data_IF_576100074472
#
_entry.id   IF_576100074472
#
_cell.length_a   1.000
_cell.length_b   1.000
_cell.length_c   1.000
_cell.angle_alpha   90.00
_cell.angle_beta   90.00
_cell.angle_gamma   90.00
#
_symmetry.space_group_name_H-M   'P 1'
#
loop_
_entity.id
_entity.type
_entity.pdbx_description
1 polymer ?
#
# COMPACT_ATOMS: atom_id res chain seq x y z
N UNK A 1 -2.07 -5.34 17.84
CA UNK A 1 -3.24 -4.61 18.52
C UNK A 1 -2.56 -3.55 19.46
N UNK A 2 -1.94 -3.00 19.70
CA UNK A 2 -0.81 -2.32 20.79
C UNK A 2 -2.29 -1.06 20.70
N UNK A 3 -1.87 0.17 19.36
CA UNK A 3 -2.69 1.15 19.24
C UNK A 3 -4.36 0.72 19.81
N UNK A 4 -4.57 0.41 18.54
CA UNK A 4 -6.30 0.06 19.02
C UNK A 4 -6.34 -0.47 19.81
N UNK A 5 -5.96 -0.95 21.05
CA UNK A 5 -6.40 -1.61 22.63
C UNK A 5 -5.79 -0.65 23.40
N UNK A 6 -5.01 0.56 22.78
CA UNK A 6 -5.01 1.99 23.57
C UNK A 6 -6.32 3.20 22.92
N UNK A 7 -7.39 2.89 22.85
CA UNK A 7 -8.19 3.76 22.23
C UNK A 7 -7.74 4.09 20.75
N UNK A 8 -6.59 3.84 19.59
CA UNK A 8 -6.51 4.27 18.76
C UNK A 8 -5.75 5.54 18.12
N UNK A 9 -5.57 6.25 17.63
CA UNK A 9 -5.06 7.30 17.13
C UNK A 9 -5.49 8.63 17.31
N UNK A 10 -5.42 9.19 18.44
CA UNK A 10 -6.71 10.20 18.58
C UNK A 10 -7.87 9.99 19.12
N UNK A 11 -7.90 8.67 19.76
CA UNK A 11 -9.34 7.50 20.00
C UNK A 11 -10.06 7.36 18.69
N UNK A 12 -9.51 7.33 17.61
CA UNK A 12 -9.88 6.65 16.18
C UNK A 12 -9.08 5.70 15.95
N UNK A 13 -9.72 4.22 16.32
CA UNK A 13 -9.25 3.15 15.61
C UNK A 13 -8.70 2.93 14.22
N UNK A 14 -7.53 2.29 14.02
CA UNK A 14 -6.61 1.53 12.37
C UNK A 14 -7.98 0.74 11.94
N UNK A 15 -8.42 1.04 10.87
CA UNK A 15 -8.46 -0.64 10.45
C UNK A 15 -7.83 -1.01 8.86
N UNK A 16 -7.39 -2.25 9.54
CA UNK A 16 -6.09 -2.97 8.62
C UNK A 16 -6.72 -4.19 7.56
N UNK A 17 -6.39 -3.39 6.25
CA UNK A 17 -7.07 -4.59 5.32
C UNK A 17 -5.85 -5.26 4.80
N UNK A 18 -5.87 -5.94 4.73
CA UNK A 18 -4.45 -6.74 3.74
C UNK A 18 -5.37 -7.75 3.07
N UNK A 19 -4.70 -7.77 1.99
CA UNK A 19 -4.68 -8.64 0.85
C UNK A 19 -2.94 -9.14 0.26
N UNK A 20 -3.47 -10.53 -0.39
CA UNK A 20 -2.50 -11.14 -1.12
C UNK A 20 -2.37 -10.75 -2.57
N UNK A 21 -1.41 -10.45 -3.09
CA UNK A 21 -1.30 -10.21 -4.70
C UNK A 21 -0.39 -11.53 -5.35
N UNK A 22 -0.31 -12.26 -4.62
CA UNK A 22 -0.06 -13.36 -5.15
C UNK A 22 1.46 -13.71 -6.12
N UNK A 23 2.02 -12.35 -5.77
CA UNK A 23 3.66 -11.96 -6.83
C UNK A 23 3.22 -12.00 -8.31
N UNK A 24 1.82 -12.33 -8.64
CA UNK A 24 1.14 -11.84 -9.97
C UNK A 24 0.94 -10.33 -10.56
N UNK A 25 1.46 -10.06 -11.46
CA UNK A 25 1.28 -8.25 -11.79
C UNK A 25 -0.77 -8.20 -11.81
N UNK A 26 -1.18 -9.22 -12.29
CA UNK A 26 -2.32 -8.98 -12.77
C UNK A 26 -3.38 -8.90 -11.16
N UNK A 27 -3.27 -9.57 -10.49
CA UNK A 27 -3.64 -9.84 -9.12
C UNK A 27 -3.34 -8.89 -8.24
N UNK A 28 -2.00 -8.03 -8.14
CA UNK A 28 -1.35 -6.49 -7.91
C UNK A 28 -1.85 -5.73 -8.16
N UNK A 29 -2.35 -5.55 -9.27
CA UNK A 29 -3.14 -4.37 -10.38
C UNK A 29 -4.47 -4.84 -9.55
N UNK A 30 -5.62 -5.29 -9.42
CA UNK A 30 -6.39 -5.65 -9.07
C UNK A 30 -6.72 -5.25 -7.38
N UNK A 31 -5.39 -5.96 -6.70
CA UNK A 31 -5.67 -5.78 -5.36
C UNK A 31 -5.28 -4.13 -5.17
N UNK A 32 -4.41 -3.36 -5.42
CA UNK A 32 -4.11 -2.20 -5.20
C UNK A 32 -5.53 -0.95 -5.55
N UNK A 33 -6.09 -1.61 -6.82
CA UNK A 33 -7.52 -0.70 -7.52
C UNK A 33 -8.54 -0.86 -5.91
N UNK A 34 -8.85 -2.02 -5.63
CA UNK A 34 -9.75 -2.54 -4.65
C UNK A 34 -9.33 -1.56 -3.16
N UNK A 35 -8.21 -1.58 -2.88
CA UNK A 35 -7.58 -0.83 -1.54
C UNK A 35 -7.81 0.46 -1.61
N UNK A 36 -7.12 0.78 -2.91
CA UNK A 36 -6.85 2.64 -3.42
C UNK A 36 -8.25 3.13 -3.77
N UNK A 37 -9.32 2.62 -4.58
CA UNK A 37 -10.33 3.38 -5.10
C UNK A 37 -11.39 2.84 -4.20
N UNK A 38 -11.97 1.25 -4.02
CA UNK A 38 -13.34 1.10 -3.03
C UNK A 38 -13.42 1.33 -1.85
N UNK A 39 -11.87 0.77 -1.08
CA UNK A 39 -11.64 0.89 0.69
C UNK A 39 -11.43 2.01 0.55
N UNK A 40 -10.80 3.30 -0.37
CA UNK A 40 -10.24 4.66 -0.47
C UNK A 40 -9.87 4.92 0.91
N UNK A 41 -8.59 3.57 1.15
CA UNK A 41 -7.49 3.43 1.74
C UNK A 41 -6.55 4.97 1.73
N UNK A 42 -6.01 5.57 3.23
CA UNK A 42 -4.75 6.29 2.98
C UNK A 42 -3.74 6.31 2.97
N UNK A 43 -3.03 5.18 3.48
CA UNK A 43 -2.02 5.19 3.08
C UNK A 43 -1.47 3.24 2.98
N UNK A 44 -0.95 2.56 2.04
CA UNK A 44 -0.06 1.41 1.70
C UNK A 44 0.73 0.82 2.54
N UNK A 45 0.87 0.08 3.85
CA UNK A 45 2.16 -0.31 4.57
C UNK A 45 2.73 -1.15 4.59
N UNK A 46 3.93 -1.86 4.81
CA UNK A 46 4.43 -2.84 4.96
C UNK A 46 4.46 -3.63 3.87
N UNK A 47 4.00 -3.28 2.00
CA UNK A 47 4.32 -4.26 1.71
C UNK A 47 5.72 -4.84 1.02
N UNK A 48 6.09 -6.40 0.78
CA UNK A 48 6.81 -6.62 0.37
C UNK A 48 6.68 -6.92 -0.99
N UNK A 49 5.87 -6.73 -1.54
CA UNK A 49 5.91 -7.09 -3.11
C UNK A 49 6.84 -6.43 -3.89
N UNK A 50 7.74 -6.17 -5.05
CA UNK A 50 8.04 -5.71 -5.59
C UNK A 50 7.81 -5.61 -7.05
N UNK A 51 6.62 -6.81 -7.66
CA UNK A 51 5.88 -6.67 -8.98
C UNK A 51 4.70 -5.78 -8.40
N UNK A 52 3.86 -5.25 -7.30
CA UNK A 52 2.53 -4.18 -6.92
C UNK A 52 3.70 -2.69 -7.38
N UNK A 53 4.77 -2.70 -6.59
CA UNK A 53 6.07 -1.25 -6.87
C UNK A 53 5.71 -0.90 -8.46
N UNK A 54 6.20 -2.07 -9.60
CA UNK A 54 6.32 -1.54 -10.66
C UNK A 54 5.29 -1.15 -11.56
N UNK A 55 3.56 -2.30 -11.16
CA UNK A 55 2.54 -2.17 -12.19
C UNK A 55 2.13 -1.25 -11.46
N UNK A 56 1.99 -0.89 -9.95
CA UNK A 56 1.08 0.04 -9.46
C UNK A 56 1.57 1.53 -8.88
N UNK A 57 2.80 2.11 -9.01
CA UNK A 57 3.41 3.13 -8.83
C UNK A 57 2.21 4.75 -9.55
N UNK A 58 2.15 4.19 -10.80
CA UNK A 58 1.05 5.74 -11.37
C UNK A 58 -0.14 5.28 -10.92
N UNK A 59 -0.65 4.24 -10.61
CA UNK A 59 -1.67 4.25 -9.42
C UNK A 59 -1.93 4.88 -8.50
N UNK A 60 -1.34 4.94 -7.62
CA UNK A 60 -0.58 5.36 -6.76
C UNK A 60 -0.49 6.88 -6.43
N UNK A 61 0.30 7.36 -7.42
CA UNK A 61 0.93 8.92 -7.63
C UNK A 61 -0.29 9.56 -8.23
N UNK A 62 -1.30 8.94 -9.82
CA UNK A 62 -2.48 9.42 -9.71
C UNK A 62 -3.80 9.55 -8.92
N UNK A 63 -3.61 8.88 -7.61
CA UNK A 63 -4.95 9.21 -6.68
C UNK A 63 -4.40 8.97 -5.25
N UNK A 64 -2.83 9.63 -5.47
CA UNK A 64 -2.52 10.69 -4.12
C UNK A 64 -2.45 9.75 -3.03
N UNK A 65 -1.78 8.16 -3.06
CA UNK A 65 -2.04 7.29 -2.04
C UNK A 65 -0.67 7.00 -1.77
N UNK A 66 0.32 7.28 -0.61
CA UNK A 66 1.89 6.59 -0.44
C UNK A 66 1.35 4.73 -0.41
N UNK A 67 2.70 4.30 -0.36
CA UNK A 67 2.91 2.84 -0.25
C UNK A 67 4.70 2.96 0.19
N UNK A 68 4.18 2.62 1.62
CA UNK A 68 5.34 2.53 2.51
C UNK A 68 6.00 0.20 2.54
N UNK A 69 6.72 1.00 1.87
CA UNK A 69 7.18 -0.94 1.32
C UNK A 69 8.42 -1.14 2.61
N UNK A 70 8.18 -2.35 3.09
CA UNK A 70 9.11 -2.76 4.42
C UNK A 70 10.22 -3.01 3.63
N UNK A 71 10.58 -3.37 2.22
CA UNK A 71 11.65 -3.19 1.76
C UNK A 71 11.53 -3.11 0.50
N UNK A 72 12.91 -2.39 -0.39
CA UNK A 72 13.12 -2.07 -1.51
C UNK A 72 14.41 -2.81 -1.96
N UNK A 73 13.68 -3.20 -3.55
CA UNK A 73 14.91 -3.94 -4.40
C UNK A 73 14.99 -4.13 -5.55
N UNK A 74 13.87 -2.27 -5.84
CA UNK A 74 13.85 -2.48 -7.58
C UNK A 74 14.30 -0.63 -7.58
N UNK A 75 14.36 -0.20 -8.86
CA UNK A 75 14.60 1.14 -8.75
C UNK A 75 13.02 2.02 -8.70
N UNK A 76 12.27 1.22 -8.49
CA UNK A 76 10.75 2.13 -8.99
C UNK A 76 10.72 2.65 -7.47
N UNK A 77 11.07 1.70 -6.09
CA UNK A 77 11.03 2.57 -5.14
C UNK A 77 12.09 3.53 -4.78
N UNK A 78 12.96 4.03 -5.57
CA UNK A 78 13.55 5.34 -5.43
C UNK A 78 13.20 5.82 -6.45
N UNK A 79 12.42 5.98 -7.63
CA UNK A 79 12.00 6.53 -8.90
C UNK A 79 10.46 7.36 -8.27
N UNK A 80 9.80 6.85 -8.23
CA UNK A 80 8.49 6.55 -7.83
C UNK A 80 8.64 7.37 -6.79
N UNK A 81 7.24 8.86 -6.96
CA UNK A 81 7.23 10.11 -6.21
C UNK A 81 6.31 9.14 -4.84
N UNK A 82 5.15 8.18 -5.15
CA UNK A 82 4.00 7.79 -3.99
C UNK A 82 5.08 6.40 -3.51
N UNK A 83 5.62 5.95 -3.67
CA UNK A 83 6.23 4.79 -3.15
C UNK A 83 7.76 5.47 -2.40
N UNK A 84 7.71 4.76 -1.48
CA UNK A 84 8.87 5.19 -0.14
C UNK A 84 9.21 3.80 0.63
N UNK A 85 10.62 4.03 1.18
CA UNK A 85 10.94 2.51 2.13
C UNK A 85 11.41 2.98 3.31
#
# INVERSE_FOLDING_TARGET
DCVNANGGINGRPIEYLVEDDQWNPEVAAQVATKLVKDEEVVALVGNASFVAMGVNAKLYEEQGVMAMASGCAVAECFESKNIVS
#
